data_IF_343169727901
#
_entry.id   IF_343169727901
#
_cell.length_a   1.000
_cell.length_b   1.000
_cell.length_c   1.000
_cell.angle_alpha   90.00
_cell.angle_beta   90.00
_cell.angle_gamma   90.00
#
_symmetry.space_group_name_H-M   'P 1'
#
loop_
_entity.id
_entity.type
_entity.pdbx_description
1 polymer ?
#
# COMPACT_ATOMS: atom_id res chain seq x y z
N UNK A 1 -4.51 33.52 16.80
CA UNK A 1 -3.07 33.22 15.38
C UNK A 1 -2.46 31.53 16.04
N UNK A 2 -2.47 30.61 16.99
CA UNK A 2 -2.36 29.43 16.76
C UNK A 2 -2.80 28.20 16.07
N UNK A 3 -3.76 28.94 15.40
CA UNK A 3 -4.83 27.41 13.80
C UNK A 3 -3.69 28.36 12.84
N UNK A 4 -3.57 29.79 12.84
CA UNK A 4 -3.04 29.91 11.42
C UNK A 4 -1.47 29.45 10.98
N UNK A 5 -0.88 29.25 11.95
CA UNK A 5 0.64 28.46 11.95
C UNK A 5 0.63 26.83 12.15
N UNK A 6 -0.45 26.55 12.59
CA UNK A 6 -0.77 24.82 12.60
C UNK A 6 -1.40 24.35 11.15
N UNK A 7 -2.37 25.28 10.35
CA UNK A 7 -2.62 25.01 8.95
C UNK A 7 -1.74 24.76 8.17
N UNK A 8 -0.80 26.09 8.44
CA UNK A 8 0.56 26.33 7.52
C UNK A 8 1.21 25.33 7.57
N UNK A 9 1.72 24.59 8.70
CA UNK A 9 3.18 23.27 9.48
C UNK A 9 1.90 21.84 8.13
N UNK A 10 0.60 21.88 8.06
CA UNK A 10 0.12 20.71 7.81
C UNK A 10 0.35 20.62 5.91
N UNK A 11 1.03 22.04 5.46
CA UNK A 11 1.01 21.63 4.12
C UNK A 11 2.13 21.14 3.48
N UNK A 12 2.85 21.31 4.50
CA UNK A 12 4.52 20.86 4.21
C UNK A 12 4.65 19.38 5.10
N UNK A 13 3.66 18.79 5.77
CA UNK A 13 3.78 17.45 6.08
C UNK A 13 3.26 16.53 4.91
N UNK A 14 3.81 15.27 4.81
CA UNK A 14 3.67 14.35 3.70
C UNK A 14 2.20 13.93 3.88
N UNK A 15 1.94 13.24 2.35
CA UNK A 15 0.30 12.82 2.95
C UNK A 15 1.23 10.94 2.55
N UNK A 16 0.23 10.22 3.07
CA UNK A 16 0.45 8.37 3.01
C UNK A 16 -0.55 8.31 2.38
N UNK A 17 0.34 7.14 1.86
CA UNK A 17 -1.24 6.12 1.06
C UNK A 17 -0.97 4.87 1.33
N UNK A 18 -2.09 3.97 1.52
CA UNK A 18 -1.65 2.17 1.96
C UNK A 18 -2.01 1.97 0.01
N UNK A 19 -1.39 0.69 -0.35
CA UNK A 19 -1.77 -0.20 -1.79
C UNK A 19 -1.22 -1.31 -1.54
N UNK A 20 -2.43 -1.76 -1.98
CA UNK A 20 -2.92 -3.45 -1.67
C UNK A 20 -2.27 -4.20 -3.20
N UNK A 21 -1.84 -4.13 -3.54
CA UNK A 21 -1.12 -5.14 -5.02
C UNK A 21 -1.32 -6.65 -4.54
N UNK A 22 -2.08 -7.41 -5.52
CA UNK A 22 -2.56 -8.62 -5.83
C UNK A 22 -2.12 -9.02 -7.27
N UNK A 23 -1.46 -10.15 -7.00
CA UNK A 23 -0.98 -11.11 -8.58
C UNK A 23 -1.43 -12.29 -8.51
N UNK A 24 -2.38 -11.90 -9.92
CA UNK A 24 -3.16 -13.32 -10.21
C UNK A 24 -1.90 -14.10 -11.64
N UNK A 25 -1.51 -15.21 -10.79
CA UNK A 25 -0.65 -15.79 -11.46
C UNK A 25 -1.82 -17.37 -12.36
N UNK A 26 -1.53 -17.00 -13.92
CA UNK A 26 -2.38 -17.96 -14.55
C UNK A 26 -1.56 -18.43 -15.37
N UNK A 27 -1.34 -19.95 -15.12
CA UNK A 27 -0.66 -20.60 -15.83
C UNK A 27 -0.81 -20.19 -17.89
N UNK A 28 0.47 -20.16 -18.53
CA UNK A 28 0.15 -19.96 -19.95
C UNK A 28 -0.25 -18.35 -20.00
N UNK A 29 -0.38 -17.41 -19.36
CA UNK A 29 -0.84 -16.23 -19.56
C UNK A 29 -0.07 -15.57 -18.49
N UNK A 30 0.19 -13.94 -18.95
CA UNK A 30 0.79 -13.00 -18.51
C UNK A 30 0.54 -12.64 -17.14
N UNK A 31 1.21 -12.33 -15.94
CA UNK A 31 0.97 -12.18 -15.02
C UNK A 31 0.00 -11.01 -14.43
N UNK A 32 -1.39 -11.54 -13.65
CA UNK A 32 -2.00 -9.81 -13.55
C UNK A 32 -1.81 -9.42 -12.43
N UNK A 33 -1.08 -8.09 -12.40
CA UNK A 33 -1.53 -6.96 -11.14
C UNK A 33 -2.16 -6.12 -10.83
N UNK A 34 -3.33 -6.59 -9.49
CA UNK A 34 -4.27 -5.96 -9.45
C UNK A 34 -3.87 -4.91 -8.33
N UNK A 35 -4.00 -3.24 -8.54
CA UNK A 35 -3.30 -2.66 -7.84
C UNK A 35 -4.59 -1.56 -6.69
N UNK A 36 -4.80 -2.00 -5.59
CA UNK A 36 -5.66 -0.96 -4.97
C UNK A 36 -5.14 0.26 -4.05
N UNK A 37 -5.31 1.39 -4.68
CA UNK A 37 -4.60 2.58 -3.67
C UNK A 37 -5.65 3.18 -2.51
N UNK A 38 -5.31 3.40 -1.46
CA UNK A 38 -6.23 4.47 -0.46
C UNK A 38 -5.30 5.12 -0.04
N UNK A 39 -5.85 6.74 0.01
CA UNK A 39 -5.16 7.68 0.04
C UNK A 39 -5.33 8.71 1.08
N UNK A 40 -4.62 8.74 2.19
CA UNK A 40 -4.72 9.60 3.35
C UNK A 40 -4.43 10.93 3.09
N UNK A 41 -4.90 12.05 3.98
CA UNK A 41 -4.45 13.81 3.82
C UNK A 41 -2.92 13.64 4.32
N UNK A 42 -2.61 15.11 4.56
CA UNK A 42 -1.81 15.51 5.07
C UNK A 42 -1.36 15.15 6.81
N UNK A 43 -0.06 14.52 6.49
CA UNK A 43 -0.12 14.35 8.38
C UNK A 43 -0.84 13.23 9.10
N UNK A 44 -1.41 12.63 8.16
CA UNK A 44 -2.07 11.35 8.71
C UNK A 44 -1.24 10.21 8.39
N UNK A 45 -0.48 10.18 9.45
CA UNK A 45 0.48 8.86 9.71
C UNK A 45 -0.38 7.87 10.67
N UNK A 46 -0.49 8.37 11.46
CA UNK A 46 -1.64 7.34 12.69
C UNK A 46 -2.90 6.69 11.84
N UNK A 47 -3.66 7.38 11.13
CA UNK A 47 -4.87 6.59 10.43
C UNK A 47 -4.12 5.61 8.98
N UNK A 48 -3.29 6.00 8.50
CA UNK A 48 -2.43 5.32 7.41
C UNK A 48 -2.02 4.24 8.07
N UNK A 49 -1.54 3.62 9.14
CA UNK A 49 -1.03 3.02 10.04
C UNK A 49 -1.60 1.90 10.75
N UNK A 50 -2.92 3.16 11.48
CA UNK A 50 -4.00 1.70 11.53
C UNK A 50 -5.11 0.78 10.59
N UNK A 51 -4.86 1.70 9.64
CA UNK A 51 -5.60 1.19 8.01
C UNK A 51 -4.83 -0.16 7.91
N UNK A 52 -3.74 0.40 7.52
CA UNK A 52 -2.31 -0.51 7.26
C UNK A 52 -2.38 -2.20 7.89
N UNK A 53 -2.39 -2.04 9.30
CA UNK A 53 -2.50 -3.04 10.35
C UNK A 53 -4.26 -4.35 10.01
N UNK A 54 -4.99 -2.70 9.90
CA UNK A 54 -6.65 -3.61 9.95
C UNK A 54 -6.43 -4.34 8.62
N UNK A 55 -5.86 -3.89 6.95
CA UNK A 55 -5.48 -4.55 6.23
C UNK A 55 -4.47 -5.25 6.28
N UNK A 56 -3.37 -5.65 6.58
CA UNK A 56 -2.95 -7.14 7.26
C UNK A 56 -3.26 -7.85 7.99
N UNK A 57 -4.15 -7.56 9.06
CA UNK A 57 -4.72 -8.74 9.64
C UNK A 57 -6.15 -9.36 9.11
N UNK A 58 -6.85 -8.33 7.86
CA UNK A 58 -7.98 -9.12 7.23
C UNK A 58 -7.26 -9.63 6.27
N UNK A 59 -6.48 -9.63 5.47
CA UNK A 59 -5.57 -10.43 4.52
C UNK A 59 -5.05 -11.48 5.30
N UNK A 60 -4.87 -11.42 6.56
CA UNK A 60 -3.99 -12.79 7.11
C UNK A 60 -5.44 -13.58 7.74
N UNK A 61 -6.39 -12.68 7.94
CA UNK A 61 -7.16 -14.23 7.88
C UNK A 61 -8.50 -14.59 6.81
N UNK A 62 -8.21 -13.60 5.39
CA UNK A 62 -8.83 -14.09 4.22
C UNK A 62 -7.64 -15.11 3.65
N UNK A 63 -6.78 -15.07 3.67
CA UNK A 63 -6.01 -16.10 3.19
C UNK A 63 -5.15 -15.64 1.72
N UNK A 64 -5.50 -14.34 0.94
CA UNK A 64 -5.06 -14.08 -0.31
C UNK A 64 -3.50 -14.34 -0.77
N UNK A 65 -3.38 -15.66 -2.13
CA UNK A 65 -2.10 -15.59 -1.79
C UNK A 65 -1.78 -14.61 -2.75
N UNK A 66 -0.41 -14.06 -2.88
CA UNK A 66 0.61 -13.47 -3.98
C UNK A 66 -0.09 -11.96 -3.49
N UNK A 67 -0.14 -11.44 -2.13
CA UNK A 67 -0.33 -10.14 -1.82
C UNK A 67 0.92 -9.22 -1.19
N UNK A 68 0.87 -8.03 -1.43
CA UNK A 68 1.53 -7.11 -1.25
C UNK A 68 0.78 -6.08 -0.42
N UNK A 69 1.13 -5.74 0.84
CA UNK A 69 0.44 -4.52 1.47
C UNK A 69 1.57 -3.55 1.25
N UNK A 70 1.62 -2.24 1.00
CA UNK A 70 2.20 -1.32 1.69
C UNK A 70 2.25 -0.02 2.25
N UNK A 71 2.82 0.82 2.64
CA UNK A 71 2.58 1.96 3.45
C UNK A 71 3.45 2.76 2.74
N UNK A 72 2.89 3.66 1.85
CA UNK A 72 3.95 4.90 1.38
C UNK A 72 3.70 6.21 1.63
N UNK A 73 4.83 6.84 2.12
CA UNK A 73 5.31 7.81 2.82
C UNK A 73 5.61 9.07 1.24
N UNK A 74 4.41 10.23 0.69
CA UNK A 74 4.53 11.31 -0.33
C UNK A 74 4.30 10.01 -1.17
N UNK A 75 5.19 10.24 -2.17
CA UNK A 75 5.28 9.55 -3.65
C UNK A 75 5.95 8.55 -3.84
N UNK A 76 6.82 7.99 -3.08
CA UNK A 76 7.80 7.03 -2.86
C UNK A 76 8.22 5.94 -2.34
N UNK A 77 8.53 6.85 -1.12
CA UNK A 77 8.87 6.24 -0.05
C UNK A 77 8.20 4.87 0.59
N UNK A 78 8.81 3.75 0.83
CA UNK A 78 7.67 2.84 1.60
C UNK A 78 7.90 2.96 3.10
N UNK A 79 7.22 2.82 3.40
CA UNK A 79 7.50 2.97 4.99
C UNK A 79 7.20 1.48 5.76
N UNK A 80 6.40 0.35 5.55
CA UNK A 80 5.85 -0.62 5.87
C UNK A 80 5.78 -1.27 4.84
N UNK A 81 6.23 -2.37 4.56
CA UNK A 81 5.60 -3.87 3.71
C UNK A 81 4.99 -4.82 3.90
N UNK A 82 4.52 -5.46 3.55
CA UNK A 82 3.99 -6.79 4.00
C UNK A 82 3.27 -7.80 2.82
N UNK A 83 4.41 -8.77 2.96
CA UNK A 83 4.35 -9.72 1.62
C UNK A 83 3.87 -11.06 2.03
N UNK A 84 2.74 -11.48 0.99
CA UNK A 84 2.23 -12.70 1.53
C UNK A 84 2.03 -13.95 0.15
N UNK A 85 2.87 -15.35 0.38
CA UNK A 85 3.20 -15.65 -0.60
C UNK A 85 4.40 -15.52 -0.70
N UNK A 86 4.71 -16.01 -2.43
CA UNK A 86 6.06 -16.00 -2.97
C UNK A 86 5.80 -14.71 -4.08
N UNK A 87 5.66 -13.54 -3.42
CA UNK A 87 5.53 -12.33 -4.45
C UNK A 87 7.05 -11.81 -4.84
N UNK A 88 8.14 -12.08 -4.26
CA UNK A 88 9.05 -11.66 -5.42
C UNK A 88 9.81 -13.19 -6.12
N UNK A 89 9.07 -14.15 -6.47
CA UNK A 89 9.12 -14.69 -7.61
C UNK A 89 8.63 -14.34 -8.52
N UNK A 90 7.01 -14.25 -7.96
CA UNK A 90 6.00 -13.50 -9.43
C UNK A 90 6.13 -12.23 -9.81
N UNK A 91 6.90 -11.44 -8.76
CA UNK A 91 7.23 -10.18 -9.86
C UNK A 91 8.69 -10.57 -10.79
N UNK A 92 9.45 -11.61 -10.58
CA UNK A 92 10.04 -11.85 -11.71
C UNK A 92 9.46 -12.33 -12.78
N UNK A 93 8.73 -12.91 -12.91
CA UNK A 93 8.15 -13.42 -14.04
C UNK A 93 7.12 -12.38 -14.58
N UNK A 94 7.01 -12.27 -15.76
CA UNK A 94 6.63 -11.10 -16.76
C UNK A 94 5.33 -10.50 -16.17
N UNK A 95 5.50 -9.75 -15.58
CA UNK A 95 4.09 -8.98 -14.94
C UNK A 95 3.39 -7.65 -15.48
N UNK A 96 2.35 -7.84 -16.48
CA UNK A 96 1.48 -7.10 -16.64
C UNK A 96 0.33 -6.34 -15.50
N UNK A 97 0.94 -4.76 -15.64
CA UNK A 97 -0.06 -4.13 -15.55
C UNK A 97 -1.53 -4.13 -15.58
N UNK A 98 -2.56 -4.60 -15.06
CA UNK A 98 -4.17 -4.37 -15.63
C UNK A 98 -5.03 -3.61 -15.72
#
# INVERSE_FOLDING_TARGET
>A
MKKAWANFVKTFQPKYSVVVNMYHVVPGTPVKKHAHKHEFGKGELDEASIFFHKVVKRHSQLGFPNTEVQLIKGKKTVVQAKNYGPVELVKGLNVQSA
#
